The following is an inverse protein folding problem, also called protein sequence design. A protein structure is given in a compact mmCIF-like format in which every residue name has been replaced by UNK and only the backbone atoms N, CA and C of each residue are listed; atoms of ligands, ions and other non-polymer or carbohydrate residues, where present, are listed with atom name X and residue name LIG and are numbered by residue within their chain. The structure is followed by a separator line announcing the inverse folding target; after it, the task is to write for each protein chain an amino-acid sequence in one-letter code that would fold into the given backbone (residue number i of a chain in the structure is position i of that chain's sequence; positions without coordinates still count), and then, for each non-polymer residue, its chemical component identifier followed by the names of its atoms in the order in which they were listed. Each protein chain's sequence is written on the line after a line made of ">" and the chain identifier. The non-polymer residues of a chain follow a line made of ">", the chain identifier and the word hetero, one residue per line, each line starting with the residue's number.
data_IF_995549148191
#
_entry.id   IF_995549148191
#
_cell.length_a   1.000
_cell.length_b   1.000
_cell.length_c   1.000
_cell.angle_alpha   90.00
_cell.angle_beta   90.00
_cell.angle_gamma   90.00
#
_symmetry.space_group_name_H-M   'P 1'
#
loop_
_entity.id
_entity.type
_entity.pdbx_description
1 polymer ?
#
# COMPACT_ATOMS: atom_id res chain seq x y z
N UNK A 1 -36.58 5.66 -7.11
CA UNK A 1 -36.19 5.69 -8.74
C UNK A 1 -34.63 4.74 -8.26
N UNK A 2 -35.05 3.52 -8.62
CA UNK A 2 -34.37 2.17 -8.36
C UNK A 2 -32.93 2.35 -9.12
N UNK A 3 -32.62 2.99 -9.75
CA UNK A 3 -31.48 2.18 -10.60
C UNK A 3 -29.98 3.41 -9.75
N UNK A 4 -31.05 4.88 -9.43
CA UNK A 4 -30.18 5.80 -8.90
C UNK A 4 -29.74 5.48 -7.89
N UNK A 5 -30.65 4.57 -6.95
CA UNK A 5 -30.44 4.30 -5.72
C UNK A 5 -29.33 2.95 -5.50
N UNK A 6 -29.07 2.20 -6.23
CA UNK A 6 -28.12 0.99 -6.42
C UNK A 6 -26.84 1.56 -7.11
N UNK A 7 -26.75 2.76 -7.69
CA UNK A 7 -25.85 3.18 -8.26
C UNK A 7 -25.17 4.56 -7.15
N UNK A 8 -25.99 4.96 -6.05
CA UNK A 8 -25.27 5.53 -4.84
C UNK A 8 -24.62 4.46 -3.88
N UNK A 9 -25.35 3.05 -3.84
CA UNK A 9 -24.73 2.21 -2.96
C UNK A 9 -23.17 1.39 -3.52
N UNK A 10 -23.37 1.19 -5.09
CA UNK A 10 -23.00 0.71 -5.37
C UNK A 10 -21.65 1.57 -6.64
N UNK A 11 -21.24 2.49 -6.79
CA UNK A 11 -20.70 3.50 -8.06
C UNK A 11 -20.61 2.70 -8.95
N UNK A 12 -19.75 1.44 -8.79
CA UNK A 12 -18.76 0.80 -9.44
C UNK A 12 -19.81 -0.37 -10.13
N UNK A 13 -21.00 -0.51 -9.85
CA UNK A 13 -21.83 -1.51 -10.95
C UNK A 13 -21.96 -1.00 -12.28
N UNK A 14 -21.27 -1.76 -13.14
CA UNK A 14 -22.16 -1.58 -14.55
C UNK A 14 -23.84 -1.93 -14.97
N UNK A 15 -24.26 -1.31 -15.95
CA UNK A 15 -25.86 -1.51 -16.24
C UNK A 15 -26.49 -2.92 -16.12
N UNK A 16 -25.30 -4.18 -16.23
CA UNK A 16 -25.52 -5.31 -15.59
C UNK A 16 -25.93 -5.77 -14.60
N UNK A 17 -24.79 -5.37 -13.52
CA UNK A 17 -25.09 -5.31 -12.11
C UNK A 17 -26.06 -4.87 -11.59
N UNK A 18 -26.51 -3.51 -11.92
CA UNK A 18 -27.11 -3.12 -11.36
C UNK A 18 -28.68 -3.46 -11.78
N UNK A 19 -29.15 -3.92 -12.63
CA UNK A 19 -29.94 -4.71 -13.37
C UNK A 19 -30.59 -6.16 -12.54
N UNK A 20 -29.31 -6.74 -12.39
CA UNK A 20 -29.45 -7.79 -11.49
C UNK A 20 -29.62 -7.66 -10.17
N UNK A 21 -29.10 -6.99 -9.57
CA UNK A 21 -29.57 -5.96 -8.35
C UNK A 21 -30.88 -5.72 -7.88
N UNK A 22 -31.46 -4.96 -8.89
CA UNK A 22 -33.17 -4.44 -9.33
C UNK A 22 -34.05 -5.70 -9.50
N UNK A 23 -33.23 -6.47 -10.11
CA UNK A 23 -34.41 -8.29 -9.69
C UNK A 23 -34.31 -8.41 -8.76
N UNK A 24 -33.06 -8.87 -7.78
CA UNK A 24 -32.99 -9.39 -7.13
C UNK A 24 -33.95 -9.33 -5.93
N UNK A 25 -34.00 -7.71 -5.48
CA UNK A 25 -34.72 -6.53 -4.70
C UNK A 25 -36.48 -6.85 -5.18
N UNK A 26 -36.93 -7.63 -6.21
CA UNK A 26 -38.05 -8.55 -6.70
C UNK A 26 -38.54 -7.09 -7.56
N UNK A 27 -37.57 -6.54 -8.40
CA UNK A 27 -37.76 -5.76 -9.40
C UNK A 27 -38.18 -6.59 -10.86
N UNK A 28 -39.18 -6.20 -11.70
CA UNK A 28 -39.16 -6.67 -12.86
C UNK A 28 -38.89 -5.72 -14.29
N UNK A 29 -37.52 -5.65 -14.68
CA UNK A 29 -37.06 -4.97 -15.52
C UNK A 29 -36.17 -5.56 -16.44
N UNK A 30 -35.84 -5.06 -17.28
CA UNK A 30 -34.86 -5.83 -18.72
C UNK A 30 -33.41 -5.16 -18.04
N UNK A 31 -32.28 -5.57 -18.79
CA UNK A 31 -30.99 -5.13 -18.95
C UNK A 31 -30.92 -4.49 -20.12
N UNK A 32 -31.71 -4.43 -21.05
CA UNK A 32 -32.02 -3.35 -21.87
C UNK A 32 -32.75 -2.47 -21.59
N UNK A 33 -33.56 -1.96 -20.69
CA UNK A 33 -34.33 -1.15 -19.83
C UNK A 33 -33.34 -0.15 -18.98
N UNK A 34 -32.59 -1.06 -18.13
CA UNK A 34 -32.01 -0.55 -17.54
C UNK A 34 -30.57 0.45 -18.25
N UNK A 35 -29.80 -0.63 -19.45
CA UNK A 35 -28.94 0.39 -19.91
C UNK A 35 -29.45 1.43 -21.07
N UNK A 36 -30.94 1.58 -21.11
CA UNK A 36 -31.21 3.03 -21.82
C UNK A 36 -31.66 4.09 -20.83
N UNK A 37 -32.41 3.46 -19.38
CA UNK A 37 -31.81 4.52 -18.41
C UNK A 37 -30.91 5.56 -18.18
N UNK A 38 -30.01 4.74 -17.67
CA UNK A 38 -28.58 4.62 -17.37
C UNK A 38 -28.19 5.66 -18.48
N UNK A 39 -28.05 5.21 -19.59
CA UNK A 39 -27.46 6.13 -20.62
C UNK A 39 -28.30 7.51 -21.06
N UNK A 40 -29.65 7.41 -20.68
CA UNK A 40 -30.58 8.61 -20.93
C UNK A 40 -30.63 9.84 -19.70
N UNK A 41 -29.78 9.48 -18.55
CA UNK A 41 -29.30 9.95 -17.32
C UNK A 41 -27.97 9.87 -17.15
N UNK A 42 -27.30 9.99 -17.87
CA UNK A 42 -25.54 9.92 -17.85
C UNK A 42 -25.32 9.03 -17.06
N UNK A 43 -25.49 8.13 -16.55
CA UNK A 43 -25.14 7.47 -15.37
C UNK A 43 -24.42 6.58 -15.89
N UNK A 44 -22.99 5.95 -15.68
CA UNK A 44 -21.82 5.65 -15.87
C UNK A 44 -21.44 4.82 -14.58
N UNK A 45 -20.82 3.59 -14.28
CA UNK A 45 -19.90 2.99 -13.35
C UNK A 45 -18.72 3.63 -13.68
N UNK A 46 -18.05 3.91 -11.92
CA UNK A 46 -17.31 4.59 -11.68
C UNK A 46 -16.00 3.35 -11.22
N UNK A 47 -15.23 3.30 -11.92
CA UNK A 47 -14.33 2.44 -11.51
C UNK A 47 -12.76 2.89 -12.51
N UNK A 48 -11.64 2.83 -11.74
CA UNK A 48 -10.44 2.88 -12.15
C UNK A 48 -10.02 2.50 -13.91
N UNK A 49 -10.09 3.38 -14.62
CA UNK A 49 -9.61 2.98 -15.88
C UNK A 49 -8.66 1.91 -16.34
N UNK A 50 -8.53 2.05 -17.48
CA UNK A 50 -7.50 1.40 -18.28
C UNK A 50 -6.25 1.47 -17.98
N UNK A 51 -5.33 0.64 -17.63
CA UNK A 51 -3.81 1.53 -16.93
C UNK A 51 -3.52 2.68 -16.11
N UNK A 52 -3.87 2.42 -15.16
CA UNK A 52 -3.25 3.22 -13.74
C UNK A 52 -2.06 3.07 -13.48
N UNK A 53 -1.06 1.64 -14.34
CA UNK A 53 0.08 1.53 -13.90
C UNK A 53 1.15 1.83 -15.12
N UNK A 54 0.25 3.09 -16.24
CA UNK A 54 1.27 3.48 -17.12
C UNK A 54 1.82 4.35 -16.14
N UNK A 55 3.44 4.30 -16.71
CA UNK A 55 4.58 5.47 -15.76
C UNK A 55 4.48 6.54 -16.64
N UNK A 56 4.33 7.82 -15.92
CA UNK A 56 4.55 9.06 -16.88
C UNK A 56 5.36 8.88 -17.73
N UNK A 57 5.62 8.63 -19.02
CA UNK A 57 6.73 8.71 -19.99
C UNK A 57 8.24 10.01 -19.46
N UNK A 58 7.46 11.10 -18.78
CA UNK A 58 8.52 11.92 -18.81
C UNK A 58 9.20 11.99 -17.80
N UNK A 59 9.31 10.86 -16.66
CA UNK A 59 9.83 11.44 -15.24
C UNK A 59 11.42 10.42 -15.37
N UNK A 60 12.18 10.94 -15.02
CA UNK A 60 13.35 10.61 -15.03
C UNK A 60 13.67 9.05 -14.28
N UNK A 61 14.27 8.26 -14.86
CA UNK A 61 14.70 7.04 -14.74
C UNK A 61 15.87 7.09 -13.78
N UNK A 62 15.60 6.48 -12.39
CA UNK A 62 16.96 6.28 -11.73
C UNK A 62 17.43 4.96 -11.72
N UNK A 63 18.53 4.55 -12.30
CA UNK A 63 19.52 3.63 -12.08
C UNK A 63 19.39 2.82 -10.72
N UNK A 64 18.68 1.34 -10.95
CA UNK A 64 18.58 0.49 -9.22
C UNK A 64 20.30 0.27 -8.99
N UNK A 65 20.52 0.83 -7.97
CA UNK A 65 21.23 0.85 -7.47
C UNK A 65 21.67 -0.48 -6.42
N UNK A 66 20.91 -1.17 -6.38
CA UNK A 66 21.08 -2.50 -5.78
C UNK A 66 21.16 -3.55 -7.11
N UNK A 67 21.29 -3.31 -8.01
CA UNK A 67 21.54 -4.53 -9.38
C UNK A 67 22.87 -4.80 -9.57
N UNK A 68 22.77 -6.47 -9.31
CA UNK A 68 24.02 -7.45 -9.06
C UNK A 68 24.75 -6.86 -7.90
N UNK A 69 23.98 -6.57 -6.59
CA UNK A 69 24.60 -6.58 -5.43
C UNK A 69 24.14 -7.87 -4.91
N UNK A 70 25.30 -8.40 -4.07
CA UNK A 70 25.63 -9.73 -3.51
C UNK A 70 25.21 -9.45 -1.94
N UNK A 71 23.91 -9.88 -1.09
CA UNK A 71 23.55 -8.95 0.65
C UNK A 71 24.08 -11.00 0.83
N UNK A 72 25.36 -9.96 2.16
CA UNK A 72 26.00 -11.33 2.79
C UNK A 72 25.99 -11.92 3.94
N UNK A 73 25.33 -10.51 4.94
CA UNK A 73 25.23 -10.61 5.84
C UNK A 73 24.09 -9.39 6.57
N UNK A 74 24.06 -9.27 8.07
CA UNK A 74 22.92 -8.20 7.96
C UNK A 74 23.19 -6.82 8.47
N UNK A 75 21.98 -6.15 7.93
CA UNK A 75 22.50 -4.69 8.34
C UNK A 75 22.85 -4.14 6.32
N UNK A 76 23.20 -4.85 5.15
CA UNK A 76 23.70 -4.64 4.40
C UNK A 76 22.50 -3.58 3.33
N UNK A 77 21.70 -4.02 3.71
CA UNK A 77 20.49 -3.65 2.34
C UNK A 77 19.15 -3.42 3.47
N UNK A 78 18.68 -2.25 4.07
CA UNK A 78 16.93 -2.46 4.47
C UNK A 78 15.85 -2.42 3.32
N UNK A 79 14.90 -3.00 3.57
CA UNK A 79 13.66 -2.72 2.78
C UNK A 79 12.55 -1.83 4.13
N UNK A 80 11.89 -0.91 3.85
CA UNK A 80 10.64 0.27 4.44
C UNK A 80 9.75 -0.44 3.52
N UNK A 81 8.29 -0.69 4.38
CA UNK A 81 7.33 -0.38 3.59
C UNK A 81 6.13 0.73 4.42
N UNK A 82 5.19 1.15 3.77
CA UNK A 82 3.80 1.56 4.55
C UNK A 82 2.86 1.05 3.91
N UNK A 83 1.99 0.40 5.19
CA UNK A 83 0.95 -0.38 4.99
C UNK A 83 0.11 0.18 5.81
N UNK A 84 -1.34 0.58 4.83
CA UNK A 84 -2.98 1.00 5.48
C UNK A 84 -3.23 0.42 6.35
N UNK A 85 -3.89 0.21 7.53
CA UNK A 85 -4.98 -0.32 8.28
C UNK A 85 -5.95 0.51 8.12
N UNK A 86 -6.71 -0.40 7.55
CA UNK A 86 -8.57 0.43 7.47
C UNK A 86 -9.05 -0.15 9.63
N UNK A 87 -9.53 0.86 10.06
CA UNK A 87 -10.07 1.03 10.85
C UNK A 87 -12.16 1.34 11.10
N UNK A 88 -12.40 1.39 11.79
CA UNK A 88 -14.23 1.78 11.65
C UNK A 88 -13.97 3.31 11.63
N UNK A 89 -13.06 3.99 12.35
CA UNK A 89 -12.92 5.43 12.63
C UNK A 89 -12.46 6.22 11.96
N UNK A 90 -11.41 5.41 11.30
CA UNK A 90 -10.62 6.21 10.09
C UNK A 90 -9.13 4.66 9.32
N UNK A 91 -8.31 5.62 9.25
CA UNK A 91 -7.13 4.79 8.59
C UNK A 91 -5.74 4.89 9.64
N UNK A 92 -5.31 4.15 9.77
CA UNK A 92 -3.99 4.35 10.19
C UNK A 92 -2.64 3.61 9.59
N UNK A 93 -1.02 4.22 9.42
CA UNK A 93 -0.09 3.97 8.94
C UNK A 93 0.71 3.18 9.53
N UNK A 94 1.14 1.81 9.01
CA UNK A 94 2.24 0.74 9.67
C UNK A 94 3.38 1.21 8.94
N UNK A 95 4.51 1.68 9.40
CA UNK A 95 5.11 1.80 8.82
C UNK A 95 6.31 0.67 9.26
N UNK A 96 6.91 -0.36 8.84
CA UNK A 96 8.15 -1.38 9.41
C UNK A 96 9.11 -0.75 8.36
N UNK A 97 10.34 -1.12 8.75
CA UNK A 97 12.02 -1.15 8.78
C UNK A 97 12.22 -2.64 8.73
N UNK A 98 12.77 -4.09 7.40
CA UNK A 98 13.30 -5.02 7.74
C UNK A 98 14.64 -4.92 6.43
N UNK A 99 15.30 -5.96 7.67
CA UNK A 99 16.50 -6.19 6.88
C UNK A 99 16.84 -7.44 5.70
N UNK A 100 17.05 -7.06 4.83
CA UNK A 100 17.27 -7.92 3.58
C UNK A 100 17.40 -9.28 3.84
N UNK A 101 18.60 -9.40 4.56
CA UNK A 101 19.46 -10.71 4.53
C UNK A 101 18.56 -11.33 6.00
N UNK A 102 18.27 -10.89 7.08
CA UNK A 102 17.84 -11.44 7.88
C UNK A 102 16.66 -11.83 7.88
N UNK A 103 15.37 -11.35 7.70
CA UNK A 103 14.31 -11.05 6.94
C UNK A 103 14.00 -10.53 8.49
N UNK A 104 14.91 -10.03 9.30
CA UNK A 104 13.86 -9.74 11.13
C UNK A 104 13.43 -7.99 10.74
N UNK A 105 12.25 -8.03 11.61
CA UNK A 105 11.86 -6.37 11.34
C UNK A 105 12.67 -5.86 12.48
N UNK A 106 13.35 -4.95 12.05
CA UNK A 106 14.40 -3.33 12.70
C UNK A 106 13.71 -3.11 13.83
N UNK A 107 12.66 -2.26 13.08
CA UNK A 107 11.75 -1.22 13.41
C UNK A 107 10.33 -1.46 12.87
N UNK A 108 9.48 -1.08 14.35
CA UNK A 108 8.39 -0.79 13.33
C UNK A 108 7.34 0.33 14.22
N UNK A 109 6.37 1.14 13.48
CA UNK A 109 5.55 2.19 14.24
C UNK A 109 4.14 1.94 13.20
N UNK A 110 3.13 2.40 14.22
CA UNK A 110 2.03 2.54 13.29
C UNK A 110 1.83 4.75 13.87
N UNK A 111 1.24 5.09 12.89
CA UNK A 111 1.30 6.76 12.90
C UNK A 111 -0.56 6.39 12.35
N UNK A 112 -0.77 7.80 12.86
CA UNK A 112 -2.09 8.05 12.68
C UNK A 112 -2.27 8.90 11.74
N UNK A 113 -1.24 9.58 11.29
CA UNK A 113 -1.05 10.22 9.59
C UNK A 113 0.27 9.93 9.00
N UNK A 114 0.12 9.91 7.71
CA UNK A 114 1.23 10.02 6.63
C UNK A 114 2.59 10.83 6.64
N UNK A 115 2.73 11.02 7.43
CA UNK A 115 3.88 12.55 7.31
C UNK A 115 5.67 11.95 7.11
N UNK A 116 5.83 12.50 6.48
CA UNK A 116 7.16 12.28 6.08
C UNK A 116 8.37 12.10 7.17
N UNK A 117 8.70 13.05 7.88
CA UNK A 117 9.37 13.65 8.81
C UNK A 117 9.20 12.64 9.77
N UNK A 118 7.85 12.14 10.42
CA UNK A 118 8.00 10.82 10.95
C UNK A 118 8.90 10.05 10.60
N UNK A 119 8.20 9.13 9.29
CA UNK A 119 9.15 8.26 8.80
C UNK A 119 10.50 8.22 8.46
N UNK A 120 10.80 9.86 8.07
CA UNK A 120 12.53 10.16 8.43
C UNK A 120 13.67 9.88 9.68
N UNK A 121 12.47 10.60 10.99
CA UNK A 121 12.90 10.03 12.32
C UNK A 121 12.88 8.68 12.38
N UNK A 122 11.88 7.89 12.26
CA UNK A 122 11.87 6.12 12.62
C UNK A 122 13.49 5.79 11.58
N UNK A 123 13.65 6.04 10.79
CA UNK A 123 14.59 4.99 9.96
C UNK A 123 16.06 5.93 10.59
N UNK A 124 16.43 7.13 10.88
CA UNK A 124 17.49 7.76 11.45
C UNK A 124 17.79 7.01 12.94
N UNK A 125 16.88 6.77 13.90
CA UNK A 125 16.92 6.27 14.98
C UNK A 125 16.95 4.90 14.39
N UNK A 126 16.28 4.01 13.81
CA UNK A 126 17.08 2.48 13.65
C UNK A 126 18.87 2.73 13.17
N UNK A 127 19.09 3.57 12.15
CA UNK A 127 20.34 3.44 11.82
C UNK A 127 21.42 3.75 13.03
N UNK A 128 21.20 4.72 13.74
CA UNK A 128 21.74 4.79 15.13
C UNK A 128 22.24 3.64 15.85
N UNK A 129 21.08 2.96 16.37
CA UNK A 129 20.70 2.32 17.11
C UNK A 129 21.49 0.69 16.23
N UNK A 130 21.31 0.52 15.76
CA UNK A 130 22.24 -0.63 14.26
C UNK A 130 23.83 -0.35 14.49
N UNK A 131 24.22 0.97 14.70
CA UNK A 131 26.05 1.33 14.74
C UNK A 131 26.21 1.02 15.69
N UNK A 132 24.87 1.46 17.04
CA UNK A 132 26.07 1.53 18.27
C UNK A 132 25.64 -0.44 18.44
N UNK A 133 24.70 -1.01 18.13
CA UNK A 133 24.80 -2.79 18.19
C UNK A 133 25.98 -3.37 17.56
N UNK A 134 26.51 -2.82 16.60
CA UNK A 134 27.65 -3.69 16.07
C UNK A 134 28.86 -2.94 16.74
N UNK A 135 29.19 -1.79 17.15
CA UNK A 135 30.40 -1.29 17.61
C UNK A 135 30.03 -2.24 18.87
N UNK A 136 29.23 -2.09 19.89
CA UNK A 136 29.40 -3.55 21.04
C UNK A 136 29.85 -4.47 20.94
N UNK A 137 29.43 -5.17 19.65
CA UNK A 137 29.64 -6.50 18.98
C UNK A 137 30.94 -6.86 19.57
N UNK A 138 31.41 -5.57 18.10
CA UNK A 138 32.90 -6.10 18.29
C UNK A 138 33.81 -5.76 19.20
N UNK A 139 33.55 -4.82 20.41
CA UNK A 139 34.05 -4.87 21.64
C UNK A 139 33.89 -6.08 22.23
N UNK A 140 33.32 -6.95 22.39
CA UNK A 140 33.43 -8.10 23.10
C UNK A 140 33.70 -8.98 22.63
N UNK A 141 33.41 -9.33 21.17
CA UNK A 141 34.37 -10.49 20.40
C UNK A 141 35.68 -9.81 20.84
N UNK A 142 36.54 -9.00 20.75
CA UNK A 142 37.92 -8.04 21.05
C UNK A 142 38.64 -8.99 22.08
N UNK A 143 37.22 -8.86 23.33
CA UNK A 143 37.55 -9.08 24.66
C UNK A 143 37.80 -10.45 25.04
N UNK A 144 37.18 -11.25 23.97
CA UNK A 144 37.22 -12.90 24.36
C UNK A 144 38.25 -13.75 23.54
N UNK A 145 39.39 -13.04 22.55
CA UNK A 145 40.34 -13.07 21.79
C UNK A 145 41.51 -12.89 22.94
N UNK A 146 40.94 -12.01 23.64
CA UNK A 146 42.56 -12.15 24.50
C UNK A 146 42.59 -13.35 26.05
N UNK A 147 42.08 -13.72 26.15
CA UNK A 147 41.72 -14.37 27.36
C UNK A 147 41.84 -15.68 26.77
#
# INVERSE_FOLDING_TARGET
>A
MKIKEVQIEYPFYGYRRIWREINKNGGDTTEATVRRVMRRFGITAVFPGKNLSKACKYHKKYPYLLKNKVIRYPNQVWSTDITYIKLPTGNVYLMAIIDWFSRKVLRWRVFNTMDALQYANLLRETSKNTAALQSSIQTREASLHLS
#
